data_IF_677716839121
#
_entry.id   IF_677716839121
#
_cell.length_a   1.000
_cell.length_b   1.000
_cell.length_c   1.000
_cell.angle_alpha   90.00
_cell.angle_beta   90.00
_cell.angle_gamma   90.00
#
_symmetry.space_group_name_H-M   'P 1'
#
loop_
_entity.id
_entity.type
_entity.pdbx_description
1 polymer ?
#
# COMPACT_ATOMS: atom_id res chain seq x y z
N UNK A 1 -1.53 -22.41 12.11
CA UNK A 1 -1.80 -23.96 11.32
C UNK A 1 -3.51 -23.88 11.52
N UNK A 2 -3.77 -24.22 10.80
CA UNK A 2 -5.32 -25.11 10.24
C UNK A 2 -6.06 -24.78 11.92
N UNK A 3 -5.57 -25.06 13.20
CA UNK A 3 -6.02 -25.47 14.14
C UNK A 3 -6.07 -24.37 15.26
N UNK A 4 -5.16 -22.70 14.36
CA UNK A 4 -4.79 -21.82 15.60
C UNK A 4 -3.85 -22.09 16.25
N UNK A 5 -2.83 -23.23 16.28
CA UNK A 5 -1.72 -23.61 17.27
C UNK A 5 -0.44 -22.84 16.67
N UNK A 6 0.07 -22.22 17.20
CA UNK A 6 1.70 -22.06 17.24
C UNK A 6 2.76 -22.72 17.44
N UNK A 7 3.75 -22.89 16.26
CA UNK A 7 4.45 -24.00 16.55
C UNK A 7 5.78 -23.45 15.43
N UNK A 8 7.34 -24.56 15.59
CA UNK A 8 7.97 -24.08 14.67
C UNK A 8 8.20 -25.51 13.75
N UNK A 9 8.25 -25.33 12.69
CA UNK A 9 8.25 -26.78 11.54
C UNK A 9 9.73 -26.87 11.25
N UNK A 10 10.05 -28.06 11.07
CA UNK A 10 11.29 -28.48 10.09
C UNK A 10 10.54 -29.43 8.77
N UNK A 11 11.39 -28.03 8.08
CA UNK A 11 11.11 -28.78 6.32
C UNK A 11 11.90 -29.48 5.71
N UNK A 12 12.92 -30.01 6.04
CA UNK A 12 13.76 -30.80 5.71
C UNK A 12 13.24 -32.34 6.18
N UNK A 13 14.07 -33.43 5.57
CA UNK A 13 14.29 -34.78 6.41
C UNK A 13 15.52 -35.09 7.44
N UNK A 14 16.10 -34.61 6.72
CA UNK A 14 17.67 -34.91 7.80
C UNK A 14 17.83 -34.18 8.91
N UNK A 15 18.31 -35.00 9.94
CA UNK A 15 18.63 -34.06 11.19
C UNK A 15 17.46 -33.84 11.98
N UNK A 16 16.19 -34.08 12.02
CA UNK A 16 14.68 -33.25 12.62
C UNK A 16 14.61 -33.80 13.79
N UNK A 17 15.24 -34.83 14.72
CA UNK A 17 15.55 -34.68 16.08
C UNK A 17 16.20 -33.70 16.05
N UNK A 18 16.93 -33.11 16.07
CA UNK A 18 18.46 -32.44 16.31
C UNK A 18 17.88 -31.10 16.12
N UNK A 19 16.94 -30.57 14.97
CA UNK A 19 16.71 -29.57 14.42
C UNK A 19 15.43 -29.14 15.34
N UNK A 20 14.64 -29.91 15.98
CA UNK A 20 13.45 -29.62 16.61
C UNK A 20 13.95 -29.57 18.66
N UNK A 21 15.11 -30.02 18.56
CA UNK A 21 15.99 -29.78 20.18
C UNK A 21 16.33 -28.28 19.90
N UNK A 22 16.88 -28.00 18.96
CA UNK A 22 17.07 -26.48 18.97
C UNK A 22 16.49 -25.59 18.68
N UNK A 23 15.54 -25.89 18.07
CA UNK A 23 14.30 -24.96 17.99
C UNK A 23 13.60 -25.27 19.88
N UNK A 24 13.44 -25.65 20.56
CA UNK A 24 13.17 -26.18 21.89
C UNK A 24 14.13 -25.72 22.66
N UNK A 25 15.30 -25.53 22.23
CA UNK A 25 16.06 -24.65 23.12
C UNK A 25 15.86 -23.34 23.38
N UNK A 26 15.69 -23.17 21.34
CA UNK A 26 15.28 -21.47 21.54
C UNK A 26 13.78 -20.73 22.10
N UNK A 27 13.14 -21.91 22.26
CA UNK A 27 12.03 -21.59 22.83
C UNK A 27 11.87 -21.87 24.42
N UNK A 28 13.14 -22.05 25.04
CA UNK A 28 12.73 -21.89 26.74
C UNK A 28 14.21 -21.06 26.82
N UNK A 29 15.12 -20.67 25.85
CA UNK A 29 15.83 -19.41 26.14
C UNK A 29 14.62 -17.98 25.95
N UNK A 30 13.71 -17.94 25.31
CA UNK A 30 12.95 -16.73 25.68
C UNK A 30 11.76 -16.61 26.59
N UNK A 31 11.72 -17.95 27.34
CA UNK A 31 10.83 -17.88 28.46
C UNK A 31 9.82 -18.96 28.71
N UNK A 32 9.22 -19.71 27.16
CA UNK A 32 8.35 -20.70 26.76
C UNK A 32 8.52 -22.01 27.47
N UNK A 33 7.75 -22.70 28.14
CA UNK A 33 7.82 -24.06 29.08
C UNK A 33 7.26 -24.92 28.57
N UNK A 34 5.88 -24.61 27.78
CA UNK A 34 4.65 -25.00 27.91
C UNK A 34 4.67 -25.90 26.34
N UNK A 35 5.64 -26.95 26.05
CA UNK A 35 6.04 -27.13 24.54
C UNK A 35 5.40 -28.77 24.14
N UNK A 36 5.02 -28.78 22.93
CA UNK A 36 4.63 -30.37 22.48
C UNK A 36 5.51 -30.66 21.29
N UNK A 37 6.53 -31.63 21.47
CA UNK A 37 7.10 -31.86 20.15
C UNK A 37 6.52 -33.07 19.28
N UNK A 38 6.64 -33.25 18.42
CA UNK A 38 6.00 -34.30 17.47
C UNK A 38 6.61 -34.45 16.24
N UNK A 39 7.75 -35.16 16.69
CA UNK A 39 8.82 -36.00 15.40
C UNK A 39 8.44 -36.12 13.82
N UNK A 40 7.19 -37.02 14.07
CA UNK A 40 6.54 -37.81 12.84
C UNK A 40 5.66 -36.58 12.26
N UNK A 41 5.52 -35.23 12.78
CA UNK A 41 5.24 -34.19 12.09
C UNK A 41 5.66 -33.15 11.79
N UNK A 42 7.21 -33.40 12.05
CA UNK A 42 7.94 -32.54 12.01
C UNK A 42 8.01 -31.19 12.92
N UNK A 43 7.37 -31.09 13.91
CA UNK A 43 6.72 -29.94 14.46
C UNK A 43 6.96 -29.58 15.93
N UNK A 44 7.21 -28.91 16.67
CA UNK A 44 7.34 -28.04 17.81
C UNK A 44 6.76 -27.49 18.12
N UNK A 45 4.88 -27.92 18.81
CA UNK A 45 3.98 -26.69 18.98
C UNK A 45 4.23 -26.04 20.50
N UNK A 46 3.97 -24.95 20.54
CA UNK A 46 4.42 -23.92 21.63
C UNK A 46 3.16 -23.82 21.74
N UNK A 47 2.70 -24.21 23.23
CA UNK A 47 1.07 -24.12 23.85
C UNK A 47 0.84 -22.90 24.73
N UNK A 48 2.22 -22.11 25.50
CA UNK A 48 2.27 -21.20 25.77
C UNK A 48 2.20 -19.34 25.04
N UNK A 49 2.73 -19.67 23.97
CA UNK A 49 3.10 -18.65 23.38
C UNK A 49 1.98 -17.71 22.87
N UNK A 50 2.22 -16.44 22.93
CA UNK A 50 1.43 -15.36 22.28
C UNK A 50 1.62 -15.05 21.12
N UNK A 51 1.38 -14.22 20.14
CA UNK A 51 2.12 -13.75 19.43
C UNK A 51 3.44 -12.70 19.21
N UNK A 52 3.70 -11.98 19.83
CA UNK A 52 4.86 -11.72 20.27
C UNK A 52 5.85 -12.47 20.50
N UNK A 53 5.67 -13.58 20.95
CA UNK A 53 6.66 -14.50 21.21
C UNK A 53 7.14 -15.18 19.52
N UNK A 54 6.10 -15.22 18.81
CA UNK A 54 6.53 -15.85 17.62
C UNK A 54 7.91 -14.88 16.85
N UNK A 55 7.04 -13.69 17.19
CA UNK A 55 8.39 -12.88 16.35
C UNK A 55 9.65 -12.61 16.85
N UNK A 56 9.70 -13.06 18.18
CA UNK A 56 11.18 -13.12 19.15
C UNK A 56 12.12 -14.61 18.87
N UNK A 57 11.05 -15.16 18.64
CA UNK A 57 11.13 -16.82 18.37
C UNK A 57 11.86 -16.79 16.65
N UNK A 58 11.05 -16.08 16.09
CA UNK A 58 11.99 -15.96 14.48
C UNK A 58 13.29 -15.10 14.14
N UNK A 59 13.13 -14.16 15.43
CA UNK A 59 14.65 -13.70 15.31
C UNK A 59 15.85 -14.61 15.54
N UNK A 60 15.98 -15.34 16.49
CA UNK A 60 16.67 -16.28 17.28
C UNK A 60 17.06 -17.43 16.66
N UNK A 61 15.81 -17.81 16.08
CA UNK A 61 16.31 -19.30 15.43
C UNK A 61 16.67 -18.27 13.88
N UNK A 62 16.78 -17.59 13.14
CA UNK A 62 17.18 -16.63 11.82
C UNK A 62 18.59 -16.61 12.82
N UNK A 63 19.60 -16.42 13.54
CA UNK A 63 20.49 -16.32 14.29
C UNK A 63 21.16 -17.86 14.29
N UNK A 64 20.22 -18.56 14.15
CA UNK A 64 20.89 -19.97 14.27
C UNK A 64 21.24 -21.00 13.11
N UNK A 65 19.77 -20.63 12.62
CA UNK A 65 19.77 -21.18 10.89
C UNK A 65 21.03 -20.99 9.93
N UNK A 66 21.42 -19.46 10.48
CA UNK A 66 22.69 -18.83 10.02
C UNK A 66 24.28 -19.58 10.51
N UNK A 67 23.82 -20.06 11.39
CA UNK A 67 25.57 -20.83 12.15
C UNK A 67 25.32 -22.22 11.50
N UNK A 68 23.86 -22.84 10.94
CA UNK A 68 24.19 -23.98 10.97
C UNK A 68 24.18 -23.84 8.75
N UNK A 69 24.74 -22.94 8.67
CA UNK A 69 25.21 -22.93 6.70
C UNK A 69 23.68 -22.63 6.09
N UNK A 70 23.11 -21.98 6.46
CA UNK A 70 21.45 -22.03 5.86
C UNK A 70 21.52 -20.36 5.48
N UNK A 71 20.82 -20.43 4.43
CA UNK A 71 20.66 -18.85 4.07
C UNK A 71 19.34 -18.56 4.44
N UNK A 72 19.36 -17.88 6.38
CA UNK A 72 18.44 -17.23 7.13
C UNK A 72 18.03 -15.81 6.67
N UNK A 73 16.60 -15.74 6.38
CA UNK A 73 15.81 -14.48 6.05
C UNK A 73 15.06 -14.06 7.09
N UNK A 74 14.39 -12.94 7.73
CA UNK A 74 13.39 -12.85 7.96
C UNK A 74 12.68 -12.10 6.97
N UNK A 75 11.37 -13.11 7.00
CA UNK A 75 10.32 -12.15 5.75
C UNK A 75 10.10 -11.14 5.78
N UNK A 76 9.79 -10.72 4.14
CA UNK A 76 9.53 -9.10 4.39
C UNK A 76 8.28 -8.69 4.81
N UNK A 77 7.87 -7.77 5.71
CA UNK A 77 7.04 -7.65 5.64
C UNK A 77 6.14 -6.98 4.69
N UNK A 78 4.83 -6.51 4.53
CA UNK A 78 3.89 -6.18 3.30
C UNK A 78 2.34 -4.98 3.55
N UNK A 79 2.35 -4.12 2.85
CA UNK A 79 1.64 -3.02 2.92
C UNK A 79 0.87 -3.19 1.54
N UNK A 80 -0.45 -3.20 1.87
CA UNK A 80 -1.65 -3.51 0.70
C UNK A 80 -2.18 -1.75 0.73
N UNK A 81 -2.20 -1.22 -0.73
CA UNK A 81 -2.79 -0.29 -0.83
C UNK A 81 -3.78 -0.43 -1.75
N UNK A 82 -5.35 0.68 -2.10
CA UNK A 82 -6.30 0.36 -3.48
C UNK A 82 -4.90 1.04 -4.47
N UNK A 83 -5.28 0.38 -5.90
CA UNK A 83 -5.15 1.72 -6.91
C UNK A 83 -6.04 2.45 -7.37
N UNK A 84 -5.61 3.56 -8.03
CA UNK A 84 -6.38 4.50 -8.40
C UNK A 84 -6.87 4.07 -9.45
N UNK A 85 -8.16 4.43 -10.37
CA UNK A 85 -9.18 4.52 -11.72
C UNK A 85 -8.17 5.35 -12.28
N UNK A 86 -8.05 5.01 -13.61
CA UNK A 86 -7.70 6.00 -14.68
C UNK A 86 -8.79 7.34 -14.64
N UNK A 87 -8.22 7.87 -15.59
CA UNK A 87 -9.30 9.45 -15.48
C UNK A 87 -10.24 8.93 -16.68
N UNK A 88 -10.38 8.24 -17.33
CA UNK A 88 -11.65 7.39 -17.82
C UNK A 88 -12.15 6.35 -16.72
N UNK A 89 -12.03 5.62 -15.89
CA UNK A 89 -12.64 5.05 -14.62
C UNK A 89 -12.28 3.73 -14.99
N UNK A 90 -11.45 3.62 -15.97
CA UNK A 90 -11.55 2.02 -16.17
C UNK A 90 -9.53 2.02 -15.24
N UNK A 91 -8.73 1.28 -15.87
CA UNK A 91 -7.32 0.96 -15.39
C UNK A 91 -6.32 1.88 -15.72
N UNK A 92 -5.56 2.51 -15.21
CA UNK A 92 -4.82 3.29 -16.02
C UNK A 92 -3.75 2.43 -16.58
N UNK A 93 -3.56 2.80 -17.72
CA UNK A 93 -2.38 2.34 -18.69
C UNK A 93 -1.47 3.65 -19.45
N UNK A 94 -0.47 3.38 -20.09
CA UNK A 94 0.84 4.08 -20.43
C UNK A 94 0.19 3.81 -22.06
N UNK A 95 -0.29 2.62 -22.37
CA UNK A 95 -0.78 2.45 -23.82
C UNK A 95 -2.03 2.99 -24.36
N UNK A 96 -3.27 3.69 -23.57
CA UNK A 96 -4.41 4.97 -23.49
C UNK A 96 -3.85 6.16 -22.88
N UNK A 97 -2.68 6.99 -23.03
CA UNK A 97 -2.03 8.09 -22.65
C UNK A 97 -3.40 9.16 -22.05
N UNK A 98 -4.71 9.28 -22.15
CA UNK A 98 -5.86 9.94 -21.97
C UNK A 98 -6.47 9.56 -20.27
N UNK A 99 -5.99 8.12 -20.42
CA UNK A 99 -6.46 7.29 -18.93
C UNK A 99 -5.31 7.97 -17.74
N UNK A 100 -4.11 8.13 -17.94
CA UNK A 100 -3.27 8.69 -16.90
C UNK A 100 -2.70 10.08 -17.48
N UNK A 101 -2.16 10.73 -15.87
CA UNK A 101 -1.65 11.64 -16.09
C UNK A 101 0.31 11.41 -15.87
N UNK A 102 1.15 11.49 -16.60
CA UNK A 102 2.03 11.21 -16.82
C UNK A 102 3.10 12.60 -16.13
N UNK A 103 3.67 12.16 -15.27
CA UNK A 103 4.62 13.16 -14.32
C UNK A 103 5.33 14.11 -15.30
N UNK A 104 5.64 13.69 -16.81
CA UNK A 104 6.16 14.42 -17.61
C UNK A 104 5.24 15.13 -18.58
N UNK A 105 3.97 15.16 -18.56
CA UNK A 105 2.98 15.76 -19.38
C UNK A 105 3.29 16.97 -19.26
N UNK A 106 3.39 17.88 -20.54
CA UNK A 106 3.12 19.35 -20.33
C UNK A 106 1.86 19.57 -19.53
N UNK A 107 1.98 20.81 -18.78
CA UNK A 107 0.79 21.36 -18.06
C UNK A 107 -0.25 21.48 -18.43
N UNK A 108 -0.85 22.18 -20.11
CA UNK A 108 -1.72 22.00 -20.14
C UNK A 108 -2.29 20.85 -20.79
N UNK A 109 -1.66 20.14 -20.93
CA UNK A 109 -2.07 18.37 -21.56
C UNK A 109 -2.60 18.15 -20.03
N UNK A 110 -1.84 17.80 -19.17
CA UNK A 110 -2.15 17.44 -17.78
C UNK A 110 -3.53 18.29 -17.60
N UNK A 111 -3.72 19.45 -17.17
CA UNK A 111 -4.84 20.21 -17.43
C UNK A 111 -5.88 19.65 -18.03
N UNK A 112 -5.53 19.78 -19.10
CA UNK A 112 -7.02 18.93 -19.89
C UNK A 112 -7.12 17.51 -19.79
N UNK A 113 -6.44 16.87 -19.83
CA UNK A 113 -6.94 15.38 -18.76
C UNK A 113 -8.03 15.29 -17.64
N UNK A 114 -7.54 16.22 -16.40
CA UNK A 114 -8.26 16.19 -15.82
C UNK A 114 -9.50 17.12 -15.71
N UNK A 115 -9.95 17.78 -16.00
CA UNK A 115 -10.99 18.42 -17.36
C UNK A 115 -11.89 17.43 -17.98
N UNK A 116 -11.19 16.42 -18.46
CA UNK A 116 -11.98 15.25 -19.16
C UNK A 116 -12.19 14.10 -18.27
N UNK A 117 -11.73 14.24 -17.39
CA UNK A 117 -11.69 12.67 -16.34
C UNK A 117 -13.45 12.49 -16.23
N UNK A 118 -13.54 11.53 -16.16
CA UNK A 118 -14.82 10.76 -15.58
C UNK A 118 -15.22 11.32 -14.18
N UNK A 119 -16.65 11.57 -13.97
CA UNK A 119 -17.03 12.40 -12.43
C UNK A 119 -18.07 11.14 -12.33
N UNK A 120 -18.62 11.05 -10.82
CA UNK A 120 -19.47 10.97 -10.49
C UNK A 120 -20.52 11.94 -10.47
N UNK A 121 -20.84 12.94 -10.91
CA UNK A 121 -21.55 13.60 -11.06
C UNK A 121 -22.82 13.42 -12.33
N UNK A 122 -23.75 14.43 -12.26
CA UNK A 122 -25.12 14.02 -13.26
C UNK A 122 -25.30 14.73 -13.88
N UNK A 123 -26.08 14.35 -15.18
CA UNK A 123 -26.01 14.75 -16.64
C UNK A 123 -26.38 16.40 -16.83
N UNK A 124 -27.40 16.96 -16.21
CA UNK A 124 -27.56 18.23 -15.95
C UNK A 124 -26.76 18.96 -14.58
N UNK A 125 -26.83 20.11 -14.90
CA UNK A 125 -26.52 21.39 -13.53
C UNK A 125 -27.51 21.26 -12.60
N UNK A 126 -29.16 20.59 -12.85
CA UNK A 126 -30.10 21.62 -12.36
C UNK A 126 -30.27 19.59 -11.17
N UNK A 127 -30.06 18.81 -12.17
CA UNK A 127 -30.17 17.18 -11.47
C UNK A 127 -28.81 17.26 -10.39
N UNK A 128 -27.34 17.92 -10.42
CA UNK A 128 -26.45 17.88 -9.60
C UNK A 128 -26.56 19.00 -8.78
N UNK A 129 -27.52 20.19 -8.72
CA UNK A 129 -27.63 20.81 -7.92
C UNK A 129 -29.10 20.34 -6.82
N UNK A 130 -30.01 19.49 -7.32
CA UNK A 130 -31.11 19.25 -6.64
C UNK A 130 -30.56 17.90 -6.23
N UNK A 131 -29.68 16.94 -6.32
CA UNK A 131 -29.33 15.50 -6.47
C UNK A 131 -27.97 15.33 -5.63
N UNK A 132 -26.95 16.36 -5.99
CA UNK A 132 -26.15 16.11 -5.60
C UNK A 132 -25.08 14.76 -6.75
N UNK A 133 -23.78 14.37 -6.38
CA UNK A 133 -22.91 13.94 -7.25
C UNK A 133 -22.17 12.26 -6.06
N UNK A 134 -21.82 11.59 -6.83
CA UNK A 134 -21.62 10.34 -5.55
C UNK A 134 -19.77 10.62 -6.24
N UNK A 135 -18.99 11.42 -5.06
CA UNK A 135 -17.35 11.07 -4.94
C UNK A 135 -17.03 9.98 -5.04
N UNK A 136 -17.63 8.59 -4.42
CA UNK A 136 -17.10 7.21 -4.57
C UNK A 136 -16.74 6.66 -5.87
N UNK A 137 -17.71 7.17 -6.79
CA UNK A 137 -17.40 6.94 -8.03
C UNK A 137 -16.59 8.00 -9.17
N UNK A 138 -16.10 8.94 -8.36
CA UNK A 138 -15.39 10.23 -8.78
C UNK A 138 -13.94 10.47 -9.21
N UNK A 139 -13.16 9.96 -10.29
CA UNK A 139 -12.31 10.13 -10.05
C UNK A 139 -11.20 11.54 -9.84
N UNK A 140 -11.73 12.50 -10.20
CA UNK A 140 -11.81 14.22 -9.75
C UNK A 140 -11.80 13.81 -8.23
N UNK A 141 -12.62 13.24 -7.61
CA UNK A 141 -12.32 12.98 -6.33
C UNK A 141 -11.31 12.16 -5.12
N UNK A 142 -11.24 11.05 -6.40
CA UNK A 142 -10.00 10.51 -5.70
C UNK A 142 -8.22 10.80 -6.14
N UNK A 143 -8.39 11.92 -7.10
CA UNK A 143 -7.21 12.42 -7.08
C UNK A 143 -6.83 13.26 -5.88
N UNK A 144 -8.16 14.27 -5.76
CA UNK A 144 -7.62 15.15 -4.30
C UNK A 144 -7.53 14.06 -3.47
N UNK A 145 -8.06 13.27 -3.20
CA UNK A 145 -7.72 12.28 -1.69
C UNK A 145 -6.29 11.52 -1.82
N UNK A 146 -5.76 11.31 -3.28
CA UNK A 146 -4.49 10.45 -3.07
C UNK A 146 -3.25 11.19 -3.40
N UNK A 147 -3.44 12.34 -4.18
CA UNK A 147 -2.36 13.48 -4.35
C UNK A 147 -2.58 14.94 -4.11
N UNK A 148 -3.44 15.41 -3.95
CA UNK A 148 -3.58 16.92 -4.49
C UNK A 148 -4.00 17.34 -2.79
N UNK A 149 -4.75 17.22 -1.74
CA UNK A 149 -4.97 17.41 -1.15
C UNK A 149 -4.17 17.18 0.30
N UNK A 150 -3.74 17.03 1.32
CA UNK A 150 -3.44 16.38 2.57
C UNK A 150 -4.58 16.47 3.69
N UNK A 151 -5.22 17.69 3.62
CA UNK A 151 -6.33 18.03 5.19
C UNK A 151 -7.33 16.79 4.50
N UNK A 152 -7.76 16.32 5.66
CA UNK A 152 -8.82 15.16 5.96
C UNK A 152 -9.87 16.32 6.09
N UNK A 153 -9.78 17.65 6.49
CA UNK A 153 -11.08 18.47 6.34
C UNK A 153 -11.71 19.15 5.48
N UNK A 154 -10.60 19.13 4.52
CA UNK A 154 -10.75 19.94 3.07
C UNK A 154 -11.42 19.18 1.95
N UNK A 155 -10.72 17.57 2.12
CA UNK A 155 -11.70 16.18 1.60
C UNK A 155 -12.80 16.39 1.86
N UNK A 156 -13.05 16.41 3.10
CA UNK A 156 -14.40 16.29 3.81
C UNK A 156 -15.60 16.91 3.46
N UNK A 157 -14.88 18.58 3.07
CA UNK A 157 -15.80 19.44 3.04
C UNK A 157 -16.17 19.20 1.43
N UNK A 158 -15.21 18.95 0.88
CA UNK A 158 -15.59 18.54 -0.38
C UNK A 158 -16.42 17.64 -1.45
N UNK A 159 -16.56 16.76 -0.30
CA UNK A 159 -17.16 15.25 -0.57
C UNK A 159 -18.64 15.77 -0.03
N UNK A 160 -18.90 16.56 1.16
CA UNK A 160 -20.38 16.76 1.75
C UNK A 160 -20.79 17.87 0.70
N UNK A 161 -19.87 18.92 0.05
CA UNK A 161 -20.50 19.71 -0.86
C UNK A 161 -20.83 19.46 -2.18
N UNK A 162 -20.37 18.15 -2.75
CA UNK A 162 -20.68 17.43 -3.94
C UNK A 162 -21.78 16.15 -3.74
N UNK A 163 -22.07 16.32 -2.73
CA UNK A 163 -23.30 15.58 -2.22
C UNK A 163 -24.23 16.35 -1.47
N UNK A 164 -24.47 17.16 -1.39
CA UNK A 164 -25.52 18.40 -1.47
C UNK A 164 -25.72 19.06 -2.32
N UNK A 165 -24.55 18.76 -3.69
CA UNK A 165 -25.01 19.54 -4.99
C UNK A 165 -24.51 21.23 -5.06
N UNK A 166 -23.36 21.47 -3.55
CA UNK A 166 -23.43 22.87 -3.91
C UNK A 166 -21.77 23.40 -4.61
N UNK A 167 -21.28 21.81 -4.77
CA UNK A 167 -20.02 22.02 -5.89
C UNK A 167 -20.24 21.18 -6.93
N UNK A 168 -19.62 21.89 -8.13
CA UNK A 168 -20.66 21.79 -9.62
C UNK A 168 -19.24 20.77 -9.81
N UNK A 169 -19.13 19.96 -10.90
CA UNK A 169 -18.32 19.14 -11.35
C UNK A 169 -17.31 19.59 -12.12
N UNK A 170 -17.73 20.87 -12.97
CA UNK A 170 -16.54 21.99 -13.60
C UNK A 170 -15.69 22.64 -12.86
N UNK A 171 -16.23 23.61 -11.82
CA UNK A 171 -15.26 23.97 -10.83
C UNK A 171 -14.72 22.95 -10.14
N UNK A 172 -14.72 21.37 -9.87
CA UNK A 172 -14.03 20.97 -8.86
C UNK A 172 -13.20 20.65 -9.87
N UNK A 173 -13.30 20.24 -11.25
CA UNK A 173 -12.29 19.68 -11.95
C UNK A 173 -11.27 21.22 -11.96
N UNK A 174 -11.76 22.35 -12.43
CA UNK A 174 -10.84 23.49 -12.60
C UNK A 174 -9.74 23.28 -11.13
N UNK A 175 -10.05 23.37 -9.84
CA UNK A 175 -9.49 23.08 -9.04
C UNK A 175 -8.74 21.86 -8.91
N UNK A 176 -9.05 20.46 -9.22
CA UNK A 176 -7.85 19.49 -9.43
C UNK A 176 -6.79 20.24 -10.52
N UNK A 177 -7.52 20.57 -11.52
CA UNK A 177 -6.18 20.88 -12.44
C UNK A 177 -5.10 21.94 -12.19
N UNK A 178 -5.44 23.07 -11.33
CA UNK A 178 -4.95 23.76 -10.55
C UNK A 178 -3.83 22.84 -9.95
N UNK A 179 -4.46 22.10 -8.62
CA UNK A 179 -3.66 21.49 -7.78
C UNK A 179 -2.96 20.70 -8.64
N UNK A 180 -2.82 19.71 -9.83
CA UNK A 180 -2.34 19.50 -10.81
C UNK A 180 -1.03 19.83 -11.36
N UNK A 181 -1.40 21.08 -11.76
CA UNK A 181 -0.29 22.20 -12.55
C UNK A 181 0.95 22.24 -11.69
N UNK A 182 0.60 22.78 -10.18
CA UNK A 182 1.19 23.37 -9.26
C UNK A 182 1.99 22.02 -8.70
N UNK A 183 1.52 20.37 -8.81
CA UNK A 183 2.29 19.42 -8.50
C UNK A 183 3.43 19.25 -9.24
N UNK A 184 3.15 19.45 -10.53
CA UNK A 184 3.83 19.42 -11.86
C UNK A 184 5.09 19.93 -11.99
N UNK A 185 4.77 21.27 -11.46
CA UNK A 185 6.01 22.08 -11.73
C UNK A 185 6.57 22.06 -10.68
N UNK A 186 6.47 21.60 -9.25
CA UNK A 186 7.20 21.31 -8.09
C UNK A 186 8.02 19.77 -8.60
N UNK A 187 7.52 18.67 -9.26
CA UNK A 187 8.16 18.19 -9.44
C UNK A 187 9.32 18.07 -10.87
N UNK A 188 8.58 18.83 -11.81
CA UNK A 188 9.45 19.51 -12.87
C UNK A 188 11.03 19.90 -11.72
N UNK A 189 11.10 20.58 -11.21
CA UNK A 189 12.18 21.50 -10.59
C UNK A 189 12.96 20.19 -9.74
N UNK A 190 12.27 19.42 -8.99
CA UNK A 190 12.89 18.59 -8.32
C UNK A 190 13.79 17.71 -9.09
N UNK A 191 12.85 17.31 -10.09
CA UNK A 191 13.66 16.47 -11.37
C UNK A 191 15.41 16.98 -11.75
N UNK A 192 14.49 18.20 -12.15
CA UNK A 192 16.07 19.09 -13.08
C UNK A 192 16.95 18.81 -11.56
N UNK A 193 17.05 19.25 -10.79
CA UNK A 193 17.94 19.12 -9.42
C UNK A 193 18.71 17.84 -9.00
N UNK A 194 17.76 16.67 -9.63
CA UNK A 194 17.85 15.32 -9.41
C UNK A 194 18.85 14.82 -10.24
N UNK A 195 19.34 15.54 -11.37
CA UNK A 195 20.10 15.03 -12.31
C UNK A 195 21.46 15.17 -12.11
N UNK A 196 21.76 15.62 -11.24
CA UNK A 196 23.21 16.07 -10.69
C UNK A 196 23.74 15.36 -9.37
N UNK A 197 22.85 14.49 -9.09
CA UNK A 197 22.84 13.36 -8.01
C UNK A 197 22.97 12.06 -8.03
N UNK A 198 22.17 12.05 -9.25
CA UNK A 198 21.57 10.51 -9.61
C UNK A 198 22.85 9.45 -9.29
N UNK A 199 24.12 10.23 -9.86
CA UNK A 199 25.28 9.18 -9.88
C UNK A 199 25.75 8.74 -8.74
N UNK A 200 24.98 9.37 -7.17
CA UNK A 200 25.56 9.16 -6.01
C UNK A 200 24.52 7.91 -5.20
N UNK A 201 23.57 7.65 -5.83
CA UNK A 201 22.58 6.54 -5.77
C UNK A 201 22.75 5.16 -6.79
N UNK A 202 23.72 5.06 -8.01
CA UNK A 202 23.49 4.30 -8.59
C UNK A 202 25.37 3.34 -8.36
N UNK A 203 26.07 3.50 -7.26
CA UNK A 203 27.15 2.99 -6.86
C UNK A 203 26.61 2.20 -5.60
#
# INVERSE_FOLDING_TARGET
>A
TRDGRKGIFVKVDENVEKLLGIAEDVARSIGLEKMEKIEKYKALYLIDASEEDMERIDEELVKIESELGNLSFITPSSTYHMFMTGLNGQKMSSSVPESAIFLTDPIEEARKKVMKAKTGGRVTLEEQRKYGGNPEECVVYQLFLYHLIESDKELENIYISCKNGDLICGDCKKRAAEAIENLLMDLKEKRESAKESIRDFMS
#
